data_IF_970016630097
#
_entry.id   IF_970016630097
#
_cell.length_a   1.000
_cell.length_b   1.000
_cell.length_c   1.000
_cell.angle_alpha   90.00
_cell.angle_beta   90.00
_cell.angle_gamma   90.00
#
_symmetry.space_group_name_H-M   'P 1'
#
loop_
_entity.id
_entity.type
_entity.pdbx_description
1 polymer ?
#
# COMPACT_ATOMS: atom_id res chain seq x y z
N UNK A 1 24.02 5.38 -9.37
CA UNK A 1 23.77 5.11 -8.03
C UNK A 1 22.66 4.03 -7.66
N UNK A 2 22.36 3.22 -7.15
CA UNK A 2 21.06 2.43 -6.85
C UNK A 2 20.86 2.95 -5.68
N UNK A 3 19.73 2.96 -5.54
CA UNK A 3 19.11 3.46 -3.73
C UNK A 3 19.49 1.79 -3.17
N UNK A 4 19.85 2.22 -2.03
CA UNK A 4 20.38 1.15 -0.86
C UNK A 4 19.40 0.29 -0.34
N UNK A 5 19.30 -1.10 0.11
CA UNK A 5 18.79 -1.70 0.54
C UNK A 5 17.73 -1.08 1.64
N UNK A 6 18.62 -0.12 2.15
CA UNK A 6 17.57 0.30 3.59
C UNK A 6 17.25 2.13 3.22
N UNK A 7 17.55 2.63 2.19
CA UNK A 7 16.69 3.07 1.66
C UNK A 7 15.07 2.85 0.84
N UNK A 8 14.93 1.92 0.43
CA UNK A 8 14.23 0.91 -0.14
C UNK A 8 13.60 0.49 1.31
N UNK A 9 13.76 -0.09 1.83
CA UNK A 9 13.43 -0.58 3.22
C UNK A 9 12.38 0.48 3.94
N UNK A 10 13.29 1.72 4.04
CA UNK A 10 12.68 2.74 5.14
C UNK A 10 11.23 3.34 3.79
N UNK A 11 11.47 3.18 2.31
CA UNK A 11 10.41 4.06 1.77
C UNK A 11 9.03 2.83 1.76
N UNK A 12 9.23 1.23 2.38
CA UNK A 12 8.19 0.40 2.16
C UNK A 12 7.70 0.31 3.06
N UNK A 13 8.43 0.68 4.24
CA UNK A 13 7.98 1.30 5.90
C UNK A 13 7.17 2.54 5.82
N UNK A 14 7.17 4.01 5.07
CA UNK A 14 6.40 4.92 5.00
C UNK A 14 4.87 4.38 4.04
N UNK A 15 5.34 3.39 2.77
CA UNK A 15 4.02 2.86 2.18
C UNK A 15 3.04 1.95 2.86
N UNK A 16 3.37 1.06 3.76
CA UNK A 16 2.81 0.59 5.01
C UNK A 16 2.08 1.31 5.77
N UNK A 17 2.63 2.42 6.47
CA UNK A 17 1.79 3.07 7.23
C UNK A 17 0.82 4.11 6.60
N UNK A 18 1.21 4.61 5.46
CA UNK A 18 0.36 4.60 3.90
C UNK A 18 -0.88 4.23 4.32
N UNK A 19 -0.96 3.22 3.61
CA UNK A 19 -2.34 1.94 3.36
C UNK A 19 -3.12 1.49 4.54
N UNK A 20 -1.96 1.94 5.81
CA UNK A 20 -2.61 1.27 6.97
C UNK A 20 -3.66 2.24 7.19
N UNK A 21 -3.26 3.74 7.15
CA UNK A 21 -3.73 4.60 7.66
C UNK A 21 -5.19 4.70 6.75
N UNK A 22 -4.71 4.29 4.73
CA UNK A 22 -6.08 4.74 4.24
C UNK A 22 -7.42 3.63 4.51
N UNK A 23 -6.67 2.29 4.70
CA UNK A 23 -7.67 1.46 5.04
C UNK A 23 -8.21 1.71 6.49
N UNK A 24 -7.71 2.34 6.76
CA UNK A 24 -8.48 2.46 8.64
C UNK A 24 -9.91 3.21 8.45
N UNK A 25 -9.12 4.22 7.98
CA UNK A 25 -10.09 5.36 7.14
C UNK A 25 -11.60 5.23 6.34
N UNK A 26 -11.19 4.24 5.70
CA UNK A 26 -12.27 3.82 4.31
C UNK A 26 -13.32 3.01 5.16
N UNK A 27 -12.18 1.73 6.05
CA UNK A 27 -13.31 0.88 7.04
C UNK A 27 -14.21 1.68 8.19
N UNK A 28 -13.77 3.12 8.77
CA UNK A 28 -14.43 4.04 9.44
C UNK A 28 -15.41 4.27 8.88
N UNK A 29 -15.57 4.66 7.31
CA UNK A 29 -16.67 5.42 6.86
C UNK A 29 -16.29 6.30 6.31
N UNK A 30 -15.12 6.79 7.06
CA UNK A 30 -14.15 8.77 6.68
C UNK A 30 -14.09 9.11 5.21
N UNK A 31 -13.84 7.60 4.66
CA UNK A 31 -13.67 8.01 2.97
C UNK A 31 -14.49 6.94 2.01
N UNK A 32 -15.15 7.90 1.24
CA UNK A 32 -16.16 7.11 0.51
C UNK A 32 -15.38 7.22 -1.53
N UNK A 33 -15.28 6.01 -2.13
CA UNK A 33 -14.81 6.34 -3.68
C UNK A 33 -15.99 6.15 -4.68
N UNK A 34 -16.17 7.27 -5.63
CA UNK A 34 -16.97 6.77 -6.67
C UNK A 34 -16.21 7.02 -7.60
N UNK A 35 -16.51 5.78 -8.50
CA UNK A 35 -15.95 6.29 -10.33
C UNK A 35 -16.95 6.35 -11.28
N UNK A 36 -17.00 6.84 -12.33
CA UNK A 36 -17.56 6.79 -13.73
C UNK A 36 -17.16 6.22 -14.67
N UNK A 37 -17.57 4.71 -15.21
CA UNK A 37 -17.61 4.55 -16.32
C UNK A 37 -18.07 4.90 -17.69
N UNK A 38 -17.24 5.73 -18.60
CA UNK A 38 -17.55 5.90 -19.57
C UNK A 38 -18.38 7.57 -19.37
N UNK A 39 -20.01 7.29 -20.08
CA UNK A 39 -20.89 8.21 -20.00
C UNK A 39 -21.99 7.51 -18.66
N UNK A 40 -21.72 6.72 -18.11
CA UNK A 40 -22.54 5.84 -16.98
C UNK A 40 -22.70 6.62 -15.64
N UNK A 41 -23.85 6.34 -14.87
CA UNK A 41 -23.84 6.93 -13.49
C UNK A 41 -22.19 6.69 -12.79
N UNK A 42 -22.36 7.93 -11.43
CA UNK A 42 -21.21 7.42 -10.69
C UNK A 42 -21.72 5.77 -10.01
N UNK A 43 -20.53 5.07 -10.00
CA UNK A 43 -20.62 4.18 -8.90
C UNK A 43 -20.06 4.16 -7.76
N UNK A 44 -20.56 3.55 -6.64
CA UNK A 44 -19.33 3.41 -5.05
C UNK A 44 -18.55 2.18 -5.76
N UNK A 45 -17.27 2.72 -5.28
CA UNK A 45 -16.70 1.76 -5.79
C UNK A 45 -15.30 1.40 -4.58
N UNK A 46 -15.81 2.00 -3.37
CA UNK A 46 -15.23 2.02 -2.18
C UNK A 46 -14.66 0.42 -1.25
N UNK A 47 -15.44 -0.40 -1.87
CA UNK A 47 -14.87 -1.88 -1.55
C UNK A 47 -13.74 -2.39 -2.66
N UNK A 48 -13.75 -1.87 -3.51
CA UNK A 48 -12.86 -2.38 -4.98
C UNK A 48 -11.65 -1.56 -4.25
N UNK A 49 -11.57 -0.10 -3.88
CA UNK A 49 -10.48 0.40 -3.35
C UNK A 49 -10.21 0.06 -2.14
N UNK A 50 -11.01 -0.76 -1.34
CA UNK A 50 -10.12 -0.90 -0.05
C UNK A 50 -9.96 -2.44 -0.35
N UNK A 51 -9.92 -3.17 -1.09
CA UNK A 51 -9.23 -4.48 -1.19
C UNK A 51 -8.63 -4.42 -1.98
N UNK A 52 -7.74 -3.14 -3.09
CA UNK A 52 -6.74 -3.04 -3.32
C UNK A 52 -5.81 -2.44 -2.50
N UNK A 53 -6.09 -1.60 -1.55
CA UNK A 53 -5.16 -1.07 -0.77
C UNK A 53 -4.19 -2.12 0.45
N UNK A 54 -5.66 -2.95 0.17
CA UNK A 54 -5.44 -4.40 1.33
C UNK A 54 -4.16 -5.27 0.55
N UNK A 55 -4.41 -5.46 -0.32
CA UNK A 55 -3.61 -6.47 -1.16
C UNK A 55 -1.98 -6.04 -1.28
N UNK A 56 -1.94 -4.18 -1.82
CA UNK A 56 -1.15 -3.37 -1.66
C UNK A 56 -0.41 -3.64 -0.18
N UNK A 57 -0.88 -3.33 0.82
CA UNK A 57 -0.13 -3.26 2.42
C UNK A 57 0.33 -4.70 2.39
N UNK A 58 -0.36 -5.92 1.81
CA UNK A 58 0.40 -6.96 1.83
C UNK A 58 1.76 -7.46 1.12
N UNK A 59 1.25 -6.85 -0.02
CA UNK A 59 2.28 -7.01 -0.93
C UNK A 59 3.91 -6.10 -0.45
N UNK A 60 3.92 -5.15 -0.27
CA UNK A 60 4.63 -4.08 1.09
C UNK A 60 5.16 -4.63 2.00
N UNK A 61 4.42 -5.46 2.84
CA UNK A 61 5.21 -5.96 4.02
C UNK A 61 5.85 -7.43 3.48
N UNK A 62 5.51 -8.15 2.94
CA UNK A 62 6.43 -9.06 2.14
C UNK A 62 7.83 -8.84 1.43
N UNK A 63 7.73 -7.53 0.71
CA UNK A 63 8.73 -7.19 0.29
C UNK A 63 9.42 -6.09 1.34
N UNK A 64 9.31 -5.53 2.32
CA UNK A 64 10.08 -5.46 3.41
C UNK A 64 10.64 -6.33 4.51
N UNK A 65 9.78 -7.34 4.68
CA UNK A 65 10.48 -8.47 4.94
C UNK A 65 11.27 -9.15 4.37
N UNK A 66 11.26 -8.98 2.98
CA UNK A 66 12.82 -9.62 2.20
C UNK A 66 13.87 -8.65 2.05
N UNK A 67 13.42 -7.77 1.89
CA UNK A 67 14.92 -6.52 2.04
C UNK A 67 15.54 -6.39 3.72
N UNK A 68 14.58 -6.51 4.54
CA UNK A 68 15.29 -6.99 5.98
C UNK A 68 16.32 -7.81 5.81
N UNK A 69 15.25 -9.19 5.38
CA UNK A 69 16.56 -10.43 5.22
C UNK A 69 17.45 -10.23 4.50
N UNK A 70 17.56 -9.21 3.47
CA UNK A 70 18.67 -9.30 2.84
C UNK A 70 19.71 -8.29 3.42
N UNK A 71 19.08 -7.44 3.99
CA UNK A 71 19.99 -6.42 5.05
C UNK A 71 20.65 -7.09 6.23
N UNK A 72 20.10 -8.47 6.65
CA UNK A 72 20.74 -9.02 7.76
C UNK A 72 21.87 -9.87 6.98
N UNK A 73 21.69 -10.56 5.83
CA UNK A 73 22.51 -11.23 5.70
C UNK A 73 23.87 -10.29 4.66
N UNK A 74 23.93 -9.08 5.13
CA UNK A 74 24.91 -8.55 4.41
C UNK A 74 25.09 -8.00 3.10
N UNK A 75 23.73 -8.17 2.24
CA UNK A 75 23.56 -7.37 0.93
C UNK A 75 23.96 -5.84 1.57
N UNK A 76 24.25 -5.12 0.49
CA UNK A 76 23.92 -3.68 0.13
C UNK A 76 23.36 -3.03 -0.98
#
# INVERSE_FOLDING_TARGET
MGTSLVERLADCVGQIEEFSQRISRIQAGEIQHQAKFGDGPWEDITAIVLTHYEDMLENYKYFAEDLRRRIDNGES
#
